data_IF_556685995162
#
_entry.id   IF_556685995162
#
_cell.length_a   1.000
_cell.length_b   1.000
_cell.length_c   1.000
_cell.angle_alpha   90.00
_cell.angle_beta   90.00
_cell.angle_gamma   90.00
#
_symmetry.space_group_name_H-M   'P 1'
#
loop_
_entity.id
_entity.type
_entity.pdbx_description
1 polymer ?
#
# COMPACT_ATOMS: atom_id res chain seq x y z
N UNK A 1 -12.05 -11.40 9.83
CA UNK A 1 -10.80 -11.36 10.38
C UNK A 1 -10.27 -12.55 11.39
N UNK A 2 -9.56 -12.49 12.75
CA UNK A 2 -9.29 -13.83 13.86
C UNK A 2 -9.68 -13.79 14.81
N UNK A 3 -10.10 -14.74 15.48
CA UNK A 3 -10.32 -14.50 17.36
C UNK A 3 -10.07 -13.42 17.91
N UNK A 4 -8.68 -13.04 17.52
CA UNK A 4 -8.15 -11.68 18.37
C UNK A 4 -8.10 -10.39 17.56
N UNK A 5 -8.33 -10.51 16.46
CA UNK A 5 -8.41 -8.98 15.21
C UNK A 5 -8.90 -8.89 14.54
N UNK A 6 -9.06 -7.65 14.26
CA UNK A 6 -9.76 -7.27 12.27
C UNK A 6 -9.05 -7.28 11.56
N UNK A 7 -8.69 -8.15 11.05
CA UNK A 7 -8.02 -8.04 9.64
C UNK A 7 -7.70 -7.07 8.28
N UNK A 8 -9.47 -6.83 8.24
CA UNK A 8 -9.55 -5.87 6.94
C UNK A 8 -11.31 -5.58 7.12
N UNK A 9 -11.43 -4.19 6.56
CA UNK A 9 -12.88 -3.91 6.49
C UNK A 9 -13.04 -2.94 5.74
N UNK A 10 -14.36 -3.46 5.25
CA UNK A 10 -14.52 -2.47 3.59
C UNK A 10 -16.26 -1.83 4.24
N UNK A 11 -16.21 -0.76 4.23
CA UNK A 11 -17.84 -0.24 4.53
C UNK A 11 -17.89 0.76 3.62
N UNK A 12 -19.56 1.12 3.32
CA UNK A 12 -20.26 2.14 2.96
C UNK A 12 -20.84 3.08 3.46
N UNK A 13 -20.35 3.96 3.59
CA UNK A 13 -22.08 4.72 4.85
C UNK A 13 -21.95 5.79 4.53
N UNK A 14 -23.33 6.70 4.91
CA UNK A 14 -23.54 7.82 4.83
C UNK A 14 -23.33 8.78 6.12
N UNK A 15 -22.12 9.62 6.04
CA UNK A 15 -21.64 10.35 7.32
C UNK A 15 -21.76 10.25 8.82
N UNK A 16 -21.83 8.92 8.87
CA UNK A 16 -22.12 8.38 10.24
C UNK A 16 -20.76 8.55 11.14
N UNK A 17 -20.92 8.73 12.19
CA UNK A 17 -19.84 9.49 13.52
C UNK A 17 -18.86 8.27 13.84
N UNK A 18 -17.57 8.90 13.80
CA UNK A 18 -16.95 7.52 14.47
C UNK A 18 -16.96 6.40 15.02
N UNK A 19 -17.88 7.07 16.18
CA UNK A 19 -18.04 5.75 17.11
C UNK A 19 -19.23 4.64 16.79
N UNK A 20 -19.91 5.43 16.13
CA UNK A 20 -20.83 4.62 15.18
C UNK A 20 -20.13 3.63 14.15
N UNK A 21 -19.40 4.22 13.58
CA UNK A 21 -18.53 3.19 12.91
C UNK A 21 -17.77 2.39 13.86
N UNK A 22 -16.89 2.98 14.29
CA UNK A 22 -16.18 1.87 15.65
C UNK A 22 -17.01 1.24 15.91
N UNK A 23 -18.74 1.05 16.53
CA UNK A 23 -19.19 -0.20 17.37
C UNK A 23 -20.14 -1.03 15.99
N UNK A 24 -20.38 -0.66 14.72
CA UNK A 24 -20.09 -1.65 13.76
C UNK A 24 -18.80 -2.84 13.40
N UNK A 25 -18.01 -1.79 13.70
CA UNK A 25 -16.66 -2.93 13.54
C UNK A 25 -16.45 -4.03 14.34
N UNK A 26 -16.87 -3.52 15.86
CA UNK A 26 -16.93 -4.12 17.20
C UNK A 26 -17.87 -5.51 17.34
N UNK A 27 -19.05 -4.71 16.44
CA UNK A 27 -19.96 -5.76 16.83
C UNK A 27 -19.64 -6.78 15.40
N UNK A 28 -19.30 -6.72 14.53
CA UNK A 28 -19.25 -7.46 13.28
C UNK A 28 -18.11 -8.30 13.72
N UNK A 29 -16.99 -7.59 14.24
CA UNK A 29 -16.31 -8.74 14.84
C UNK A 29 -16.46 -9.86 15.97
N UNK A 30 -17.60 -9.53 16.88
CA UNK A 30 -18.04 -10.63 17.93
C UNK A 30 -19.06 -11.15 17.03
N UNK A 31 -19.64 -11.03 16.08
CA UNK A 31 -20.65 -11.96 15.73
C UNK A 31 -19.37 -12.71 14.99
N UNK A 32 -18.57 -12.35 14.34
CA UNK A 32 -17.70 -13.15 13.36
C UNK A 32 -17.20 -14.66 14.10
N UNK A 33 -17.12 -14.37 15.35
CA UNK A 33 -16.76 -15.49 16.46
C UNK A 33 -17.01 -16.97 16.01
N UNK A 34 -18.79 -16.69 15.59
CA UNK A 34 -19.93 -18.01 15.69
C UNK A 34 -18.85 -18.68 14.56
N UNK A 35 -18.61 -17.77 13.59
CA UNK A 35 -17.86 -18.56 12.34
C UNK A 35 -16.61 -18.75 12.69
N UNK A 36 -15.89 -18.37 13.63
CA UNK A 36 -14.60 -18.84 13.76
C UNK A 36 -14.42 -20.21 14.32
N UNK A 37 -15.24 -20.11 15.26
CA UNK A 37 -15.21 -21.11 15.86
C UNK A 37 -16.62 -22.36 15.82
N UNK A 38 -17.08 -22.27 14.42
CA UNK A 38 -17.46 -23.69 13.27
C UNK A 38 -16.61 -24.22 12.65
N UNK A 39 -15.64 -23.26 12.01
CA UNK A 39 -14.31 -23.32 11.04
C UNK A 39 -13.27 -24.12 12.29
N UNK A 40 -13.40 -24.26 13.54
CA UNK A 40 -12.51 -24.49 14.60
C UNK A 40 -13.09 -26.18 14.41
N UNK A 41 -14.35 -26.08 14.99
CA UNK A 41 -14.45 -27.45 15.32
C UNK A 41 -14.47 -28.58 13.89
N UNK A 42 -15.09 -28.00 12.59
CA UNK A 42 -14.68 -28.42 11.70
C UNK A 42 -13.39 -29.25 11.50
N UNK A 43 -12.40 -28.20 11.64
CA UNK A 43 -10.62 -28.53 11.70
C UNK A 43 -10.61 -29.74 12.63
N UNK A 44 -11.51 -29.52 13.59
CA UNK A 44 -11.54 -30.76 14.90
C UNK A 44 -11.85 -32.35 14.33
N UNK A 45 -12.91 -31.81 13.59
CA UNK A 45 -13.46 -33.19 13.29
C UNK A 45 -13.36 -33.77 11.80
N UNK A 46 -12.80 -32.54 10.88
CA UNK A 46 -11.88 -33.79 9.68
C UNK A 46 -11.05 -33.02 9.22
N UNK A 47 -10.11 -32.41 9.46
CA UNK A 47 -9.05 -31.63 9.24
C UNK A 47 -7.79 -32.33 9.22
N UNK A 48 -6.77 -32.03 8.07
CA UNK A 48 -5.53 -32.58 7.95
C UNK A 48 -4.58 -32.28 9.13
N UNK A 49 -3.63 -33.02 8.64
CA UNK A 49 -2.18 -32.79 9.50
C UNK A 49 -1.98 -31.12 9.28
N UNK A 50 -1.07 -30.48 10.08
CA UNK A 50 -1.16 -29.09 9.82
C UNK A 50 0.53 -28.78 8.78
N UNK A 51 0.13 -28.12 8.28
CA UNK A 51 1.34 -27.44 7.28
C UNK A 51 2.48 -27.44 7.79
N UNK A 52 3.66 -27.97 8.20
CA UNK A 52 4.66 -27.69 8.87
C UNK A 52 5.48 -26.37 7.89
N UNK A 53 5.30 -25.38 8.35
CA UNK A 53 5.88 -23.89 7.75
C UNK A 53 7.47 -24.19 8.51
N UNK A 54 8.23 -24.24 7.13
CA UNK A 54 9.61 -23.83 7.73
C UNK A 54 9.26 -22.08 7.75
N UNK A 55 10.41 -22.51 9.57
CA UNK A 55 10.95 -21.25 10.46
C UNK A 55 12.05 -20.62 9.49
N UNK A 56 12.13 -19.46 9.16
CA UNK A 56 12.95 -18.26 7.96
C UNK A 56 14.17 -17.98 9.32
N UNK A 57 15.03 -18.61 9.86
CA UNK A 57 15.94 -18.77 10.46
C UNK A 57 17.51 -17.22 10.68
N UNK A 58 17.05 -17.48 9.02
CA UNK A 58 18.23 -16.47 8.75
C UNK A 58 18.13 -15.21 8.58
N UNK A 59 16.67 -14.60 8.36
CA UNK A 59 16.72 -13.09 7.94
C UNK A 59 16.43 -12.63 9.11
N UNK A 60 16.40 -12.56 10.37
CA UNK A 60 16.86 -12.16 11.60
C UNK A 60 18.15 -11.89 11.97
N UNK A 61 19.14 -13.09 11.47
CA UNK A 61 20.54 -12.78 11.73
C UNK A 61 20.85 -11.44 10.72
N UNK A 62 20.68 -11.56 9.24
CA UNK A 62 20.38 -10.77 8.55
C UNK A 62 20.52 -9.36 8.64
N UNK A 63 19.17 -9.17 10.14
CA UNK A 63 18.80 -8.53 10.37
C UNK A 63 19.91 -7.26 11.25
N UNK A 64 19.98 -8.24 12.50
CA UNK A 64 21.25 -8.29 13.44
C UNK A 64 22.26 -7.43 12.63
N UNK A 65 22.96 -7.74 11.35
CA UNK A 65 24.36 -7.48 11.27
C UNK A 65 24.01 -6.39 10.74
N UNK A 66 23.12 -6.03 9.09
CA UNK A 66 23.03 -4.79 8.98
C UNK A 66 22.44 -3.70 9.70
N UNK A 67 21.38 -4.42 11.22
CA UNK A 67 21.17 -3.09 12.07
C UNK A 67 22.40 -2.78 12.68
N UNK A 68 23.61 -3.53 12.83
CA UNK A 68 25.03 -3.13 13.78
C UNK A 68 25.58 -2.22 12.88
N UNK A 69 25.68 -2.41 11.10
CA UNK A 69 26.64 -1.85 10.59
C UNK A 69 26.03 -0.82 9.66
N UNK A 70 24.30 -0.55 9.82
CA UNK A 70 24.43 -0.05 8.45
C UNK A 70 22.88 1.29 9.17
N UNK A 71 22.65 1.37 10.26
CA UNK A 71 21.49 1.89 11.15
C UNK A 71 22.03 3.22 10.74
N UNK A 72 23.09 4.01 10.87
CA UNK A 72 23.27 5.28 10.79
C UNK A 72 23.22 5.93 9.88
N UNK A 73 24.04 4.81 8.48
CA UNK A 73 24.48 5.55 7.23
C UNK A 73 22.75 5.36 7.33
N UNK A 74 22.08 4.78 7.27
CA UNK A 74 20.50 4.75 6.54
C UNK A 74 19.76 5.88 7.26
N UNK A 75 19.55 5.78 8.85
CA UNK A 75 18.94 7.13 9.32
C UNK A 75 19.44 8.69 8.91
N UNK A 76 21.03 8.36 8.49
CA UNK A 76 21.36 9.73 8.41
C UNK A 76 20.68 10.44 6.56
N UNK A 77 20.84 9.35 5.69
CA UNK A 77 19.99 9.40 4.43
C UNK A 77 18.30 9.91 4.44
N UNK A 78 18.31 9.00 5.38
CA UNK A 78 16.21 9.03 5.91
C UNK A 78 16.45 10.75 6.27
N UNK A 79 16.89 11.13 6.41
CA UNK A 79 16.94 13.14 6.87
C UNK A 79 17.51 13.88 5.76
N UNK A 80 17.30 13.30 4.52
CA UNK A 80 17.57 14.44 3.67
C UNK A 80 16.07 14.40 2.91
N UNK A 81 15.46 15.73 3.10
CA UNK A 81 14.03 15.78 2.73
C UNK A 81 14.42 15.86 0.83
N UNK A 82 14.32 16.22 0.65
CA UNK A 82 14.35 15.83 -1.22
C UNK A 82 14.37 14.64 -1.61
N UNK A 83 13.25 14.30 -2.14
CA UNK A 83 12.99 12.68 -2.43
C UNK A 83 14.22 11.83 -3.37
N UNK A 84 14.39 13.36 -4.48
CA UNK A 84 15.81 12.22 -5.11
C UNK A 84 16.99 12.21 -4.63
N UNK A 85 17.30 12.62 -4.16
CA UNK A 85 18.63 13.05 -3.19
C UNK A 85 18.50 11.44 -2.16
N UNK A 86 17.69 11.39 -1.38
CA UNK A 86 17.64 10.54 -0.55
C UNK A 86 17.30 9.45 -1.13
N UNK A 87 16.48 9.29 -2.26
CA UNK A 87 16.65 7.81 -3.08
C UNK A 87 17.75 7.64 -3.47
N UNK A 88 18.95 8.55 -3.97
CA UNK A 88 19.79 8.40 -4.62
C UNK A 88 20.98 7.68 -3.45
N UNK A 89 20.63 8.50 -2.08
CA UNK A 89 21.57 8.21 -1.04
C UNK A 89 21.56 6.19 -0.09
N UNK A 90 19.98 6.06 -0.27
CA UNK A 90 19.90 4.71 -0.29
C UNK A 90 20.13 4.16 -0.88
N UNK A 91 20.27 4.13 -2.68
CA UNK A 91 20.45 3.59 -3.55
C UNK A 91 22.17 3.15 -3.39
N UNK A 92 22.97 4.27 -3.26
CA UNK A 92 24.03 3.48 -2.59
C UNK A 92 24.37 2.74 -1.87
N UNK A 93 23.43 3.09 -0.33
CA UNK A 93 23.80 1.99 0.29
C UNK A 93 23.18 0.59 0.39
N UNK A 94 22.49 0.65 -0.32
CA UNK A 94 21.99 -1.19 -0.63
C UNK A 94 22.92 -1.35 -1.41
N UNK A 95 23.67 -0.72 -2.75
CA UNK A 95 24.66 -0.97 -3.33
C UNK A 95 26.04 -1.95 -2.31
N UNK A 96 26.07 -1.17 -1.79
CA UNK A 96 27.65 -1.25 -0.87
C UNK A 96 26.88 -2.54 -0.10
N UNK A 97 25.45 -2.31 0.58
CA UNK A 97 25.62 -3.99 1.02
C UNK A 97 25.29 -5.34 -0.04
N UNK A 98 24.76 -5.04 -1.18
CA UNK A 98 24.84 -6.09 -1.93
C UNK A 98 26.55 -6.53 -2.37
N UNK A 99 27.55 -5.63 -2.36
CA UNK A 99 28.67 -6.30 -3.03
C UNK A 99 29.35 -6.46 -1.51
N UNK A 100 28.66 -5.98 0.08
CA UNK A 100 29.21 -7.22 1.28
C UNK A 100 28.73 -8.74 1.13
N UNK A 101 27.66 -9.12 0.72
CA UNK A 101 26.95 -9.93 0.33
C UNK A 101 27.06 -10.70 -0.81
N UNK A 102 28.10 -10.28 -2.08
CA UNK A 102 28.34 -11.34 -3.37
C UNK A 102 28.53 -12.31 -3.49
N UNK A 103 28.89 -13.25 -2.23
CA UNK A 103 29.04 -14.60 -2.20
C UNK A 103 28.14 -15.30 -2.06
N UNK A 104 26.53 -14.64 -1.79
CA UNK A 104 25.31 -15.69 -1.48
C UNK A 104 24.52 -16.03 -3.16
N UNK A 105 23.94 -16.97 -2.60
CA UNK A 105 23.23 -17.23 -3.56
C UNK A 105 22.13 -16.32 -3.74
N UNK A 106 21.38 -16.32 -4.88
CA UNK A 106 19.99 -15.28 -5.25
C UNK A 106 18.84 -15.79 -4.19
N UNK A 107 18.47 -16.67 -3.20
CA UNK A 107 17.56 -16.85 -2.32
C UNK A 107 18.36 -16.46 -0.82
N UNK A 108 19.51 -16.09 -0.28
CA UNK A 108 19.94 -15.91 0.60
C UNK A 108 19.84 -14.54 0.32
N UNK A 109 20.59 -14.03 -0.79
CA UNK A 109 20.49 -12.36 -1.00
C UNK A 109 18.81 -11.34 -0.53
N UNK A 110 17.92 -12.52 -1.15
CA UNK A 110 16.73 -12.23 -1.22
C UNK A 110 16.18 -12.08 0.07
N UNK A 111 16.96 -13.13 1.16
CA UNK A 111 16.51 -12.38 2.90
C UNK A 111 17.06 -11.87 3.13
N UNK A 112 18.59 -11.43 2.93
CA UNK A 112 19.23 -9.91 2.94
C UNK A 112 18.74 -8.23 2.70
N UNK A 113 17.89 -8.29 1.43
CA UNK A 113 17.04 -7.90 1.07
C UNK A 113 15.96 -6.95 1.71
N UNK A 114 15.48 -8.14 1.74
CA UNK A 114 14.30 -8.41 3.07
C UNK A 114 14.33 -8.12 4.34
N UNK A 115 16.01 -8.01 5.07
CA UNK A 115 16.20 -7.47 6.05
C UNK A 115 16.69 -6.31 6.44
N UNK A 116 17.47 -5.48 5.22
CA UNK A 116 17.12 -4.38 4.69
C UNK A 116 16.02 -3.29 4.61
N UNK A 117 15.12 -4.07 4.01
CA UNK A 117 13.54 -3.34 4.27
C UNK A 117 13.18 -3.05 5.35
N UNK A 118 13.10 -4.44 5.91
CA UNK A 118 12.82 -4.18 7.72
C UNK A 118 13.04 -3.39 8.15
N UNK A 119 14.69 -3.18 8.09
CA UNK A 119 15.71 -1.92 8.88
C UNK A 119 15.30 -0.73 8.75
N UNK A 120 15.07 -0.32 7.22
CA UNK A 120 14.48 0.94 6.44
C UNK A 120 13.18 1.17 7.38
N UNK A 121 12.51 0.10 7.12
CA UNK A 121 10.85 0.34 7.56
C UNK A 121 10.84 0.91 9.32
N UNK A 122 11.46 0.30 9.99
CA UNK A 122 11.92 0.03 11.37
C UNK A 122 12.49 1.56 12.17
N UNK A 123 13.50 1.91 11.16
CA UNK A 123 13.95 3.20 11.43
C UNK A 123 13.24 4.33 10.94
N UNK A 124 12.35 4.24 9.79
CA UNK A 124 11.81 5.19 9.39
C UNK A 124 10.69 5.43 10.80
N UNK A 125 10.11 4.17 10.67
CA UNK A 125 8.89 4.22 11.85
C UNK A 125 9.28 4.97 13.18
N UNK A 126 10.37 4.22 14.00
CA UNK A 126 10.74 4.61 15.09
C UNK A 126 10.89 6.21 15.15
N UNK A 127 11.93 6.98 14.09
CA UNK A 127 11.97 8.27 13.72
C UNK A 127 10.40 8.73 13.67
N UNK A 128 9.68 8.55 13.11
CA UNK A 128 8.27 9.36 13.17
C UNK A 128 7.88 9.63 14.54
N UNK A 129 7.61 8.14 15.16
CA UNK A 129 6.88 7.78 16.67
C UNK A 129 8.01 9.01 17.25
N UNK A 130 8.82 9.13 17.39
CA UNK A 130 9.48 9.81 18.52
C UNK A 130 9.87 11.42 18.12
N UNK A 131 9.62 11.52 16.81
CA UNK A 131 10.76 13.11 16.29
C UNK A 131 8.94 14.01 16.20
N UNK A 132 8.36 13.14 15.46
CA UNK A 132 6.82 13.73 15.31
C UNK A 132 6.53 14.32 13.95
N UNK A 133 8.17 13.89 13.16
CA UNK A 133 8.67 14.61 11.40
C UNK A 133 8.71 13.16 10.68
N UNK A 134 7.78 13.41 9.51
CA UNK A 134 7.77 12.79 8.46
C UNK A 134 9.09 13.06 7.61
N UNK A 135 9.61 11.98 7.18
CA UNK A 135 10.36 11.98 5.58
C UNK A 135 10.68 13.24 4.81
N UNK A 136 9.50 13.54 4.71
CA UNK A 136 9.80 14.60 3.67
C UNK A 136 9.57 15.99 4.68
N UNK A 137 9.65 16.19 6.10
CA UNK A 137 9.86 17.31 7.08
C UNK A 137 8.51 17.95 7.51
N UNK A 138 7.55 17.09 7.23
CA UNK A 138 6.23 17.87 7.84
C UNK A 138 6.42 17.30 9.23
N UNK A 139 5.40 18.12 9.52
CA UNK A 139 4.74 17.09 11.04
C UNK A 139 3.71 16.15 10.61
N UNK A 140 3.39 15.34 11.62
CA UNK A 140 2.28 14.46 11.95
C UNK A 140 0.52 14.51 10.95
N UNK A 141 0.24 16.11 10.98
CA UNK A 141 -0.86 17.17 10.63
C UNK A 141 -0.49 17.38 9.35
N UNK A 142 0.18 18.03 8.96
CA UNK A 142 0.37 18.89 7.49
C UNK A 142 -0.27 17.77 6.70
N UNK A 143 -1.11 18.46 6.08
CA UNK A 143 -1.00 17.55 4.59
C UNK A 143 -0.47 17.63 3.90
N UNK A 144 0.40 17.25 2.75
CA UNK A 144 0.82 17.59 1.41
C UNK A 144 0.40 19.18 0.53
N UNK A 145 0.94 19.81 0.31
CA UNK A 145 0.31 21.05 -0.44
C UNK A 145 -0.64 20.73 -1.77
N UNK A 146 -2.08 20.96 -1.86
CA UNK A 146 -2.47 20.26 -3.12
C UNK A 146 -3.11 21.75 -3.69
N UNK A 147 -3.18 21.25 -5.18
CA UNK A 147 -3.17 22.43 -5.73
C UNK A 147 -3.47 22.01 -6.54
N UNK A 148 -5.16 22.64 -7.16
CA UNK A 148 -5.99 22.23 -8.60
C UNK A 148 -5.81 23.17 -9.71
N UNK A 149 -6.26 23.07 -10.89
CA UNK A 149 -6.47 23.58 -11.86
C UNK A 149 -7.43 22.84 -12.52
N UNK A 150 -8.69 23.64 -13.20
CA UNK A 150 -9.82 23.23 -14.17
C UNK A 150 -9.44 23.47 -15.60
N UNK A 151 -10.29 22.77 -15.95
CA UNK A 151 -10.75 23.85 -17.77
C UNK A 151 -9.43 23.43 -18.60
N UNK A 152 -8.68 22.34 -17.60
CA UNK A 152 -7.16 22.25 -18.91
C UNK A 152 -7.84 21.93 -20.58
N UNK A 153 -8.59 20.68 -19.96
CA UNK A 153 -9.05 20.52 -21.67
C UNK A 153 -10.17 20.79 -22.24
N UNK A 154 -10.16 21.76 -23.50
CA UNK A 154 -11.17 22.43 -23.97
C UNK A 154 -12.27 21.75 -24.60
N UNK A 155 -11.97 20.36 -25.19
CA UNK A 155 -13.29 19.99 -25.41
C UNK A 155 -13.78 18.50 -24.75
N UNK A 156 -13.39 18.41 -23.35
CA UNK A 156 -13.66 17.80 -22.62
C UNK A 156 -14.97 17.96 -22.03
N UNK A 157 -16.03 17.47 -21.49
CA UNK A 157 -17.29 18.05 -20.75
C UNK A 157 -16.59 18.85 -19.25
N UNK A 158 -15.42 18.13 -18.88
CA UNK A 158 -14.85 19.04 -17.41
C UNK A 158 -13.69 17.63 -17.75
N UNK A 159 -12.11 18.64 -16.92
CA UNK A 159 -10.80 18.48 -16.45
C UNK A 159 -10.51 19.21 -15.52
N UNK A 160 -10.20 18.58 -14.80
CA UNK A 160 -8.94 19.20 -13.41
C UNK A 160 -7.48 18.05 -13.84
N UNK A 161 -6.40 19.05 -13.12
CA UNK A 161 -5.23 18.64 -13.10
C UNK A 161 -5.09 18.77 -11.44
N UNK A 162 -5.16 17.29 -10.92
CA UNK A 162 -5.38 17.89 -9.55
C UNK A 162 -3.41 17.86 -8.74
N UNK A 163 -3.13 17.86 -8.16
CA UNK A 163 -1.43 17.59 -7.89
C UNK A 163 -1.38 18.29 -6.25
N UNK A 164 -0.74 16.90 -5.33
CA UNK A 164 -1.01 17.03 -4.18
C UNK A 164 0.87 16.36 -3.80
N UNK A 165 1.52 17.29 -3.44
CA UNK A 165 2.90 17.38 -3.80
C UNK A 165 3.63 17.42 -4.86
N UNK A 166 4.14 15.72 -5.18
CA UNK A 166 4.92 15.75 -5.99
C UNK A 166 3.99 14.73 -6.86
N UNK A 167 2.74 14.22 -6.50
CA UNK A 167 1.92 13.16 -7.49
C UNK A 167 0.77 14.25 -7.91
N UNK A 168 0.89 14.12 -9.24
CA UNK A 168 -0.68 14.95 -10.17
C UNK A 168 -1.75 13.42 -10.68
N UNK A 169 -2.72 14.01 -10.96
CA UNK A 169 -3.51 13.02 -11.54
C UNK A 169 -4.61 13.94 -12.20
N UNK A 170 -4.73 13.48 -13.62
CA UNK A 170 -5.37 14.57 -14.70
C UNK A 170 -6.85 13.78 -14.84
N UNK A 171 -7.95 14.55 -14.15
CA UNK A 171 -8.88 13.76 -14.06
C UNK A 171 -9.90 14.51 -15.27
N UNK A 172 -10.78 13.46 -16.28
CA UNK A 172 -11.39 14.39 -17.19
C UNK A 172 -12.62 13.49 -17.08
N UNK A 173 -14.06 14.07 -17.30
CA UNK A 173 -15.30 14.02 -17.21
C UNK A 173 -15.71 13.65 -18.07
N UNK A 174 -16.35 12.47 -18.42
CA UNK A 174 -17.83 12.49 -19.59
C UNK A 174 -19.48 12.35 -19.34
N UNK A 175 -20.13 13.66 -19.80
CA UNK A 175 -21.44 12.99 -19.16
C UNK A 175 -22.07 12.40 -20.30
N UNK A 176 -22.39 11.45 -20.42
CA UNK A 176 -23.51 10.69 -21.29
C UNK A 176 -25.05 10.53 -21.22
N UNK A 177 -25.50 10.17 -21.77
CA UNK A 177 -27.22 9.94 -22.13
C UNK A 177 -27.38 8.84 -21.28
N UNK A 178 -28.65 8.33 -21.26
CA UNK A 178 -29.29 6.74 -20.46
C UNK A 178 -28.65 5.92 -21.52
N UNK A 179 -28.58 5.92 -22.30
CA UNK A 179 -28.29 5.30 -23.30
C UNK A 179 -26.42 4.56 -23.47
N UNK A 180 -25.89 5.46 -23.26
CA UNK A 180 -24.35 4.76 -22.81
C UNK A 180 -23.81 4.43 -21.25
N UNK A 181 -25.18 4.03 -20.36
CA UNK A 181 -25.06 3.29 -19.11
C UNK A 181 -24.36 1.42 -19.73
N UNK A 182 -23.56 1.47 -18.88
CA UNK A 182 -22.89 -0.09 -18.76
C UNK A 182 -24.20 -1.00 -18.23
N UNK A 183 -24.44 -2.21 -19.30
CA UNK A 183 -24.88 -2.83 -18.81
C UNK A 183 -24.28 -4.22 -18.57
N UNK A 184 -24.61 -4.57 -17.00
CA UNK A 184 -24.30 -5.75 -16.58
C UNK A 184 -24.75 -6.94 -16.25
N UNK A 185 -24.21 -8.14 -16.50
CA UNK A 185 -25.08 -9.26 -16.79
C UNK A 185 -24.74 -10.50 -15.85
N UNK A 186 -25.06 -10.83 -14.77
CA UNK A 186 -24.93 -11.27 -13.49
C UNK A 186 -25.68 -12.85 -13.53
N UNK A 187 -25.14 -13.78 -12.71
CA UNK A 187 -26.64 -14.96 -12.43
C UNK A 187 -28.01 -14.12 -11.21
N UNK A 188 -27.83 -13.52 -11.18
CA UNK A 188 -29.15 -12.58 -10.75
C UNK A 188 -30.09 -11.97 -11.45
N UNK A 189 -29.28 -11.63 -12.45
CA UNK A 189 -30.03 -10.79 -13.79
C UNK A 189 -29.33 -9.58 -14.73
N UNK A 190 -29.97 -9.02 -15.27
CA UNK A 190 -29.27 -8.09 -15.94
C UNK A 190 -29.40 -6.60 -14.93
N UNK A 191 -28.87 -5.29 -14.85
CA UNK A 191 -28.64 -4.32 -14.05
C UNK A 191 -27.95 -3.39 -15.22
N UNK A 192 -28.01 -1.77 -14.45
CA UNK A 192 -27.90 -0.96 -15.55
C UNK A 192 -26.78 -0.32 -14.44
N UNK A 193 -25.44 0.25 -14.97
CA UNK A 193 -24.64 1.21 -14.17
C UNK A 193 -24.46 2.57 -14.56
N UNK A 194 -24.60 3.48 -14.50
CA UNK A 194 -24.47 5.19 -14.66
C UNK A 194 -23.38 5.35 -14.63
N UNK A 195 -22.30 4.95 -13.97
CA UNK A 195 -21.23 5.72 -13.32
C UNK A 195 -20.09 4.36 -14.05
N UNK A 196 -19.40 5.12 -14.34
CA UNK A 196 -17.79 4.60 -14.83
C UNK A 196 -16.74 5.79 -14.47
N UNK A 197 -15.61 4.61 -13.61
CA UNK A 197 -14.54 5.03 -13.40
C UNK A 197 -13.57 4.32 -14.02
N UNK A 198 -12.79 5.13 -14.68
CA UNK A 198 -11.35 4.75 -15.72
C UNK A 198 -10.01 5.25 -14.55
N UNK A 199 -9.56 4.29 -14.13
CA UNK A 199 -7.80 4.56 -13.38
C UNK A 199 -6.94 3.97 -14.58
N UNK A 200 -5.92 4.95 -14.76
CA UNK A 200 -5.31 4.59 -15.80
C UNK A 200 -3.70 5.32 -14.80
N UNK A 201 -2.69 4.06 -14.49
CA UNK A 201 -1.42 3.80 -13.84
C UNK A 201 -0.19 3.65 -14.89
N UNK A 202 0.34 4.66 -15.79
CA UNK A 202 1.39 4.28 -16.82
C UNK A 202 1.91 4.56 -16.24
N UNK A 203 3.13 3.74 -16.47
CA UNK A 203 4.51 3.10 -15.92
C UNK A 203 5.42 4.38 -15.61
N UNK A 204 5.66 5.24 -16.36
CA UNK A 204 6.33 6.55 -15.98
C UNK A 204 5.55 7.36 -14.68
N UNK A 205 4.30 7.10 -13.92
CA UNK A 205 4.06 7.00 -12.71
C UNK A 205 5.14 6.85 -11.58
N UNK A 206 5.75 5.68 -11.44
CA UNK A 206 6.48 5.00 -10.86
C UNK A 206 8.28 5.33 -11.41
N UNK A 207 8.21 5.90 -12.31
CA UNK A 207 9.73 5.97 -12.89
C UNK A 207 10.34 4.84 -13.94
N UNK A 208 9.23 4.01 -14.05
CA UNK A 208 9.70 2.94 -15.12
C UNK A 208 9.24 2.98 -16.16
N UNK A 209 10.13 2.74 -17.35
CA UNK A 209 9.48 2.03 -18.65
C UNK A 209 9.19 1.35 -18.93
N UNK A 210 7.70 1.23 -19.51
CA UNK A 210 6.85 -0.18 -19.80
C UNK A 210 5.61 0.89 -21.15
N UNK A 211 5.35 0.15 -22.18
CA UNK A 211 3.96 -0.08 -22.57
C UNK A 211 2.48 -0.31 -21.72
N UNK A 212 1.51 0.37 -21.56
CA UNK A 212 0.41 -0.20 -20.97
C UNK A 212 0.00 -1.57 -22.64
N UNK A 213 0.03 -2.46 -21.62
CA UNK A 213 -0.82 -3.47 -22.44
C UNK A 213 -2.17 -4.28 -22.04
N UNK A 214 -2.93 -3.13 -21.55
CA UNK A 214 -4.20 -3.47 -20.58
C UNK A 214 -4.24 -2.52 -19.67
N UNK A 215 -5.69 -2.63 -18.78
CA UNK A 215 -5.71 -2.61 -17.35
C UNK A 215 -5.04 -3.21 -16.87
N UNK A 216 -4.32 -2.80 -15.88
CA UNK A 216 -3.87 -3.81 -14.45
C UNK A 216 -5.06 -4.11 -13.35
N UNK A 217 -4.74 -4.73 -12.41
CA UNK A 217 -5.91 -4.41 -11.64
C UNK A 217 -6.47 -3.67 -10.87
N UNK A 218 -5.74 -2.97 -10.57
CA UNK A 218 -6.80 -1.42 -9.66
C UNK A 218 -6.79 -0.44 -11.05
N UNK A 219 -6.85 -0.21 -12.37
CA UNK A 219 -7.34 0.63 -13.44
C UNK A 219 -8.74 -0.23 -13.89
#
# INVERSE_FOLDING_TARGET
GTEKAVLMVESEAKELSEDLMLGAVLFAHAEMQAVIKGVQELKDLAGKEDWVVAVDEETPVFYGELKEKHTTAIAAAFKIVDKSERTEAISVIKSTIIAEYEDLDDMKMSKVMGAFKKLESDIVRTSIIQNKTRIDGRDEDTVRPIWVETGLLPKAHGSSLFTRGETQALVVATLGSTRDAQRIESIEGQDTDHFMLHYNFPAYSVGEIGMPLGPKRRE
#
